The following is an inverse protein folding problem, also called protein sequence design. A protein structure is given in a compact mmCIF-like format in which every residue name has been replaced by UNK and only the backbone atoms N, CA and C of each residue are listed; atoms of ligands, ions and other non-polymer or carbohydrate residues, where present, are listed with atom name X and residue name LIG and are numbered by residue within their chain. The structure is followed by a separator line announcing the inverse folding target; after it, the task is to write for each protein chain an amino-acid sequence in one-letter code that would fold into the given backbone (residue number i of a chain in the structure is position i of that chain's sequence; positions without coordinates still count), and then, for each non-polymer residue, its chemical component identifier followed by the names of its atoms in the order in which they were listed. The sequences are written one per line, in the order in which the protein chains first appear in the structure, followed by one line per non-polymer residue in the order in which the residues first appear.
data_IF_918223206778
#
_entry.id   IF_918223206778
#
_cell.length_a   1.000
_cell.length_b   1.000
_cell.length_c   1.000
_cell.angle_alpha   90.00
_cell.angle_beta   90.00
_cell.angle_gamma   90.00
#
_symmetry.space_group_name_H-M   'P 1'
#
loop_
_entity.id
_entity.type
_entity.pdbx_description
1 polymer ?
#
# COMPACT_ATOMS: atom_id res chain seq x y z
N UNK A 1 -21.56 -17.88 1.08
CA UNK A 1 -20.73 -18.90 -0.11
C UNK A 1 -20.04 -17.94 -0.93
N UNK A 2 -18.84 -18.05 -0.96
CA UNK A 2 -17.81 -17.39 -2.24
C UNK A 2 -17.49 -17.70 -3.85
N UNK A 3 -18.02 -19.13 -3.69
CA UNK A 3 -17.85 -19.65 -5.29
C UNK A 3 -18.97 -21.15 -4.74
N UNK A 4 -19.96 -20.87 -6.31
CA UNK A 4 -20.53 -22.13 -6.76
C UNK A 4 -20.94 -22.54 -8.21
N UNK A 5 -20.29 -23.69 -8.12
CA UNK A 5 -21.05 -23.88 -10.34
C UNK A 5 -22.27 -24.84 -10.16
N UNK A 6 -23.11 -24.57 -10.57
CA UNK A 6 -24.18 -24.90 -10.99
C UNK A 6 -24.57 -25.35 -12.25
N UNK A 7 -25.14 -26.54 -12.49
CA UNK A 7 -24.90 -27.53 -13.35
C UNK A 7 -26.55 -27.37 -13.87
N UNK A 8 -27.06 -26.39 -15.11
CA UNK A 8 -28.55 -26.17 -15.42
C UNK A 8 -28.64 -26.71 -16.41
N UNK A 9 -29.77 -27.67 -16.37
CA UNK A 9 -30.71 -28.35 -17.84
C UNK A 9 -31.47 -27.03 -18.61
N UNK A 10 -31.04 -26.85 -19.81
CA UNK A 10 -31.99 -26.01 -20.52
C UNK A 10 -32.74 -26.75 -21.82
N UNK A 11 -32.57 -28.27 -21.59
CA UNK A 11 -34.12 -28.67 -22.41
C UNK A 11 -33.36 -30.10 -22.58
N UNK A 12 -34.38 -31.27 -22.91
CA UNK A 12 -34.53 -32.82 -22.68
C UNK A 12 -35.30 -32.83 -23.90
N UNK A 13 -34.14 -33.81 -24.75
CA UNK A 13 -34.54 -34.55 -25.80
C UNK A 13 -35.01 -35.96 -25.73
N UNK A 14 -36.05 -36.10 -26.43
CA UNK A 14 -36.12 -38.02 -26.55
C UNK A 14 -34.93 -38.17 -28.13
N UNK A 15 -34.73 -39.47 -28.30
CA UNK A 15 -34.05 -39.99 -28.80
C UNK A 15 -34.29 -41.11 -29.62
N UNK A 16 -35.49 -40.99 -30.31
CA UNK A 16 -36.42 -42.32 -30.18
C UNK A 16 -35.40 -42.57 -32.04
N UNK A 17 -34.66 -42.34 -32.50
CA UNK A 17 -34.01 -42.68 -33.81
C UNK A 17 -32.98 -43.22 -33.47
N UNK A 18 -32.12 -42.91 -32.43
CA UNK A 18 -30.81 -43.11 -31.80
C UNK A 18 -30.69 -44.57 -30.41
N UNK A 19 -29.88 -45.68 -31.00
CA UNK A 19 -29.98 -46.32 -29.99
C UNK A 19 -28.77 -46.41 -28.80
N UNK A 20 -29.03 -46.58 -27.48
CA UNK A 20 -27.65 -46.45 -27.12
C UNK A 20 -26.65 -47.78 -26.96
N UNK A 21 -25.54 -47.29 -27.25
CA UNK A 21 -24.50 -48.50 -27.52
C UNK A 21 -24.03 -49.31 -26.53
N UNK A 22 -24.22 -49.14 -25.61
CA UNK A 22 -24.07 -49.55 -23.90
C UNK A 22 -25.39 -50.66 -23.83
N UNK A 23 -26.68 -50.67 -24.33
CA UNK A 23 -27.79 -51.35 -23.86
C UNK A 23 -28.82 -51.00 -25.23
N UNK A 24 -28.95 -51.45 -26.05
CA UNK A 24 -29.59 -51.10 -27.31
C UNK A 24 -30.82 -51.27 -26.99
N UNK A 25 -31.85 -51.72 -25.83
CA UNK A 25 -33.20 -51.78 -25.74
C UNK A 25 -33.54 -50.96 -24.43
N UNK A 26 -32.41 -50.11 -24.36
CA UNK A 26 -32.67 -49.31 -23.45
C UNK A 26 -32.91 -47.63 -24.34
N UNK A 27 -34.44 -46.81 -23.69
CA UNK A 27 -34.11 -45.70 -24.30
C UNK A 27 -32.91 -44.82 -23.49
N UNK A 28 -32.64 -43.94 -24.35
CA UNK A 28 -32.05 -42.81 -24.10
C UNK A 28 -32.23 -41.37 -24.38
N UNK A 29 -31.54 -40.25 -23.16
CA UNK A 29 -32.25 -38.82 -23.55
C UNK A 29 -31.01 -38.22 -23.94
N UNK A 30 -31.41 -37.08 -24.52
CA UNK A 30 -30.73 -35.65 -24.23
C UNK A 30 -30.25 -35.06 -23.54
N UNK A 31 -30.08 -34.65 -22.71
CA UNK A 31 -29.84 -33.50 -21.59
C UNK A 31 -29.23 -32.57 -22.33
N UNK A 32 -29.42 -31.14 -22.20
CA UNK A 32 -28.60 -29.89 -22.81
C UNK A 32 -28.13 -29.16 -21.53
N UNK A 33 -26.93 -29.15 -21.27
CA UNK A 33 -26.65 -28.00 -19.62
C UNK A 33 -26.06 -27.41 -20.29
N UNK A 34 -26.03 -26.34 -19.32
CA UNK A 34 -25.19 -25.06 -19.02
C UNK A 34 -24.78 -25.05 -17.73
N UNK A 35 -23.32 -24.46 -17.63
CA UNK A 35 -22.99 -24.04 -16.17
C UNK A 35 -23.41 -22.91 -16.09
N UNK A 36 -23.73 -22.72 -14.71
CA UNK A 36 -23.98 -21.46 -14.08
C UNK A 36 -22.97 -21.03 -12.81
N UNK A 37 -21.89 -20.03 -13.07
CA UNK A 37 -21.03 -19.99 -11.84
C UNK A 37 -21.67 -18.75 -10.84
N UNK A 38 -21.43 -18.75 -10.07
CA UNK A 38 -21.63 -17.78 -9.05
C UNK A 38 -20.88 -17.41 -7.99
N UNK A 39 -20.35 -16.33 -8.27
CA UNK A 39 -19.63 -15.73 -7.05
C UNK A 39 -20.19 -14.37 -6.45
N UNK A 40 -19.16 -14.10 -4.78
CA UNK A 40 -20.01 -12.94 -4.66
C UNK A 40 -20.10 -11.61 -5.28
N UNK A 41 -19.11 -11.61 -6.24
CA UNK A 41 -18.92 -10.60 -6.79
C UNK A 41 -19.34 -10.45 -8.32
N UNK A 42 -19.57 -11.95 -8.84
CA UNK A 42 -20.15 -11.39 -10.07
C UNK A 42 -21.12 -12.79 -10.55
N UNK A 43 -21.97 -12.97 -11.26
CA UNK A 43 -22.59 -14.39 -12.13
C UNK A 43 -22.08 -14.46 -13.33
N UNK A 44 -22.16 -15.85 -13.73
CA UNK A 44 -21.18 -15.88 -15.30
C UNK A 44 -22.49 -17.06 -15.80
N UNK A 45 -22.87 -17.05 -16.89
CA UNK A 45 -23.35 -18.62 -17.77
C UNK A 45 -22.21 -18.94 -18.28
N UNK A 46 -21.76 -20.25 -18.82
CA UNK A 46 -20.95 -20.50 -20.06
C UNK A 46 -21.71 -20.02 -21.13
N UNK A 47 -20.53 -19.59 -22.38
CA UNK A 47 -21.69 -19.31 -23.61
C UNK A 47 -21.40 -20.51 -24.37
N UNK A 48 -21.37 -21.65 -24.13
CA UNK A 48 -21.64 -22.55 -24.70
C UNK A 48 -22.46 -23.63 -23.86
N UNK A 49 -23.92 -24.49 -24.45
CA UNK A 49 -24.23 -25.60 -23.70
C UNK A 49 -23.19 -26.95 -24.26
N UNK A 50 -23.82 -27.85 -23.35
CA UNK A 50 -23.01 -29.07 -23.46
C UNK A 50 -24.26 -30.10 -23.43
N UNK A 51 -24.29 -31.02 -24.73
CA UNK A 51 -24.97 -32.49 -24.13
C UNK A 51 -24.58 -33.71 -23.67
N UNK A 52 -25.44 -33.98 -22.96
CA UNK A 52 -24.73 -35.28 -23.03
C UNK A 52 -25.84 -36.72 -23.07
N UNK A 53 -25.64 -37.88 -23.21
CA UNK A 53 -26.98 -38.42 -23.59
C UNK A 53 -26.85 -39.36 -21.81
N UNK A 54 -27.92 -39.44 -21.69
CA UNK A 54 -28.08 -40.18 -20.45
C UNK A 54 -29.66 -41.68 -20.37
N UNK A 55 -29.06 -42.78 -20.48
CA UNK A 55 -29.61 -44.17 -20.23
C UNK A 55 -30.63 -43.58 -19.47
N UNK A 56 -32.08 -43.48 -19.95
CA UNK A 56 -33.38 -43.40 -19.16
C UNK A 56 -33.82 -44.00 -18.27
N UNK A 57 -33.08 -45.27 -18.49
CA UNK A 57 -33.14 -46.47 -16.97
C UNK A 57 -32.06 -46.54 -15.97
N UNK A 58 -31.30 -46.71 -16.07
CA UNK A 58 -30.35 -46.27 -15.51
C UNK A 58 -29.93 -45.22 -14.85
N UNK A 59 -30.33 -44.04 -15.62
CA UNK A 59 -30.02 -42.62 -15.20
C UNK A 59 -28.69 -42.16 -15.24
N UNK A 60 -28.03 -43.05 -15.85
CA UNK A 60 -26.20 -43.18 -16.21
C UNK A 60 -25.87 -42.54 -17.63
N UNK A 61 -24.98 -41.82 -17.55
CA UNK A 61 -24.32 -40.91 -18.04
C UNK A 61 -23.37 -41.78 -19.21
N UNK A 62 -23.77 -41.57 -20.59
CA UNK A 62 -23.08 -42.78 -21.66
C UNK A 62 -22.06 -41.81 -22.02
N UNK A 63 -20.81 -42.48 -21.73
CA UNK A 63 -18.72 -41.86 -21.82
C UNK A 63 -19.10 -41.46 -23.57
N UNK A 64 -18.52 -39.74 -23.75
CA UNK A 64 -18.60 -39.58 -25.04
C UNK A 64 -17.59 -40.49 -25.89
N UNK A 65 -16.79 -41.40 -25.60
CA UNK A 65 -16.22 -42.33 -26.35
C UNK A 65 -16.81 -43.34 -27.14
N UNK A 66 -18.57 -43.77 -26.31
CA UNK A 66 -19.45 -44.66 -27.01
C UNK A 66 -20.13 -43.77 -27.76
N UNK A 67 -20.00 -42.48 -28.01
CA UNK A 67 -21.25 -41.61 -29.12
C UNK A 67 -20.87 -42.08 -30.43
N UNK A 68 -21.66 -42.68 -31.07
CA UNK A 68 -21.80 -42.81 -32.53
C UNK A 68 -21.47 -41.18 -33.24
N UNK A 69 -21.19 -41.65 -34.44
CA UNK A 69 -21.61 -40.25 -35.43
C UNK A 69 -22.59 -39.37 -35.12
N UNK A 70 -23.63 -40.69 -35.57
CA UNK A 70 -24.85 -39.99 -35.56
C UNK A 70 -25.38 -39.33 -34.23
N UNK A 71 -25.12 -39.91 -33.02
CA UNK A 71 -25.40 -39.51 -31.88
C UNK A 71 -24.53 -37.95 -31.91
N UNK A 72 -23.13 -37.76 -32.30
CA UNK A 72 -22.21 -36.53 -32.04
C UNK A 72 -23.38 -35.44 -32.70
N UNK A 73 -23.61 -35.61 -34.75
CA UNK A 73 -24.71 -34.78 -35.08
C UNK A 73 -25.67 -34.65 -34.19
N UNK A 74 -26.31 -35.48 -33.59
CA UNK A 74 -27.72 -34.68 -33.20
C UNK A 74 -27.07 -33.96 -32.08
N UNK A 75 -26.61 -34.46 -31.62
CA UNK A 75 -26.29 -33.28 -30.00
C UNK A 75 -25.74 -31.90 -30.85
N UNK A 76 -25.08 -31.95 -31.38
CA UNK A 76 -24.18 -30.67 -31.88
C UNK A 76 -26.04 -29.96 -32.75
N UNK A 77 -26.78 -30.41 -33.65
CA UNK A 77 -27.45 -29.84 -33.52
C UNK A 77 -28.59 -29.23 -32.24
N UNK A 78 -28.68 -30.17 -31.44
CA UNK A 78 -29.55 -29.32 -30.38
C UNK A 78 -29.11 -28.73 -29.76
N UNK A 79 -27.83 -28.85 -29.50
CA UNK A 79 -26.28 -28.11 -28.76
C UNK A 79 -26.76 -26.83 -29.34
N UNK A 80 -26.77 -26.23 -31.00
CA UNK A 80 -27.15 -25.03 -31.44
C UNK A 80 -28.32 -24.53 -31.46
N UNK A 81 -29.98 -25.17 -31.46
CA UNK A 81 -30.81 -24.95 -31.00
C UNK A 81 -30.76 -24.71 -29.58
N UNK A 82 -30.09 -24.89 -28.75
CA UNK A 82 -30.58 -24.42 -27.50
C UNK A 82 -30.58 -23.11 -27.43
N UNK A 83 -31.48 -22.76 -26.24
CA UNK A 83 -31.92 -20.75 -26.22
C UNK A 83 -30.33 -20.35 -25.75
N UNK A 84 -30.30 -18.94 -25.93
CA UNK A 84 -28.70 -18.72 -25.49
C UNK A 84 -29.22 -18.02 -23.89
N UNK A 85 -27.94 -17.50 -23.69
CA UNK A 85 -27.57 -17.63 -22.06
C UNK A 85 -28.87 -16.06 -21.66
N UNK A 86 -29.12 -16.00 -20.79
CA UNK A 86 -29.57 -14.88 -20.65
C UNK A 86 -28.57 -13.86 -20.16
N UNK A 87 -27.94 -13.63 -19.55
CA UNK A 87 -26.66 -12.83 -19.83
C UNK A 87 -25.02 -13.98 -19.87
N UNK A 88 -23.87 -13.71 -20.23
CA UNK A 88 -22.83 -14.36 -19.86
C UNK A 88 -22.29 -13.82 -18.90
N UNK A 89 -22.21 -12.46 -18.23
CA UNK A 89 -21.36 -11.46 -17.36
C UNK A 89 -22.91 -10.89 -17.01
N UNK A 90 -22.59 -10.74 -15.08
CA UNK A 90 -23.50 -9.78 -14.62
C UNK A 90 -22.70 -9.79 -13.19
N UNK A 91 -22.86 -8.37 -13.11
CA UNK A 91 -21.69 -8.27 -11.63
C UNK A 91 -23.14 -8.29 -10.70
N UNK A 92 -22.81 -8.37 -9.77
CA UNK A 92 -23.74 -8.09 -8.49
C UNK A 92 -23.89 -6.68 -7.38
N UNK A 93 -24.61 -6.82 -6.61
CA UNK A 93 -24.66 -5.11 -6.23
C UNK A 93 -23.22 -5.20 -5.40
N UNK A 94 -22.80 -6.30 -4.44
CA UNK A 94 -21.58 -6.30 -4.15
C UNK A 94 -20.53 -6.27 -4.91
N UNK A 95 -20.31 -6.73 -6.34
CA UNK A 95 -19.35 -6.62 -6.74
C UNK A 95 -19.25 -4.77 -6.90
N UNK A 96 -20.43 -4.38 -7.47
CA UNK A 96 -20.35 -2.90 -7.74
C UNK A 96 -19.82 -2.09 -6.82
N UNK A 97 -20.24 -2.35 -5.43
CA UNK A 97 -19.77 -1.63 -3.77
C UNK A 97 -18.01 -1.71 -4.19
N UNK A 98 -17.69 -2.87 -5.07
CA UNK A 98 -16.64 -3.65 -4.37
C UNK A 98 -15.72 -2.63 -5.76
N UNK A 99 -16.41 -2.70 -6.79
CA UNK A 99 -15.68 -1.43 -8.04
C UNK A 99 -15.73 0.01 -7.35
N UNK A 100 -16.74 0.39 -6.66
CA UNK A 100 -16.69 1.61 -6.08
C UNK A 100 -15.49 1.89 -4.84
N UNK A 101 -15.68 0.85 -4.15
CA UNK A 101 -14.36 1.31 -3.50
C UNK A 101 -13.32 1.17 -3.76
N UNK A 102 -12.75 0.56 -4.81
CA UNK A 102 -11.32 0.47 -5.65
C UNK A 102 -11.34 2.06 -5.93
N UNK A 103 -12.06 2.05 -6.71
CA UNK A 103 -11.85 3.40 -7.59
C UNK A 103 -12.08 4.48 -6.57
N UNK A 104 -12.41 4.99 -5.38
CA UNK A 104 -12.20 5.73 -4.74
C UNK A 104 -10.73 5.66 -3.62
N UNK A 105 -10.09 4.32 -3.53
CA UNK A 105 -9.27 4.56 -2.86
C UNK A 105 -7.74 4.50 -4.28
N UNK A 106 -8.16 4.17 -5.49
CA UNK A 106 -7.07 4.95 -6.17
C UNK A 106 -7.17 6.20 -6.47
N UNK A 107 -8.25 6.41 -6.88
CA UNK A 107 -8.96 8.16 -6.36
C UNK A 107 -7.99 9.32 -5.54
N UNK A 108 -8.13 8.45 -4.09
CA UNK A 108 -7.32 9.17 -3.22
C UNK A 108 -6.03 8.88 -3.13
N UNK A 109 -5.51 7.81 -3.35
CA UNK A 109 -3.68 7.71 -3.72
C UNK A 109 -3.21 8.91 -4.68
N UNK A 110 -4.17 8.79 -5.60
CA UNK A 110 -3.68 10.13 -7.02
C UNK A 110 -3.52 11.19 -6.27
N UNK A 111 -4.82 12.00 -5.97
CA UNK A 111 -5.04 13.05 -4.65
C UNK A 111 -3.67 13.21 -4.21
N UNK A 112 -3.75 12.25 -3.26
CA UNK A 112 -2.69 12.34 -2.13
C UNK A 112 -0.90 12.66 -2.79
N UNK A 113 -0.94 11.77 -4.47
CA UNK A 113 0.51 11.75 -5.12
C UNK A 113 0.90 13.50 -5.45
N UNK A 114 -0.61 13.73 -5.84
CA UNK A 114 -0.20 15.35 -6.97
C UNK A 114 -0.76 16.70 -6.17
N UNK A 115 -1.28 16.63 -5.29
CA UNK A 115 -1.53 17.19 -4.08
C UNK A 115 0.23 17.88 -3.52
N UNK A 116 -0.06 19.46 -4.08
CA UNK A 116 0.81 20.39 -3.56
C UNK A 116 1.68 20.33 -1.93
N UNK A 117 2.81 19.70 -1.66
CA UNK A 117 3.27 20.06 -0.10
C UNK A 117 2.66 21.13 0.76
N UNK A 118 2.09 20.74 2.00
CA UNK A 118 1.73 21.82 2.50
C UNK A 118 2.29 22.96 3.13
N UNK A 119 2.25 24.11 3.00
CA UNK A 119 3.41 25.49 3.52
C UNK A 119 4.52 25.02 4.53
N UNK A 120 5.70 24.86 4.06
CA UNK A 120 6.53 24.42 5.21
C UNK A 120 6.11 26.42 6.49
N UNK A 121 6.18 25.47 7.95
CA UNK A 121 6.01 26.36 8.75
C UNK A 121 7.02 27.34 8.61
N UNK A 122 7.11 28.49 9.39
CA UNK A 122 8.27 29.73 9.22
C UNK A 122 9.61 28.96 9.88
N UNK A 123 9.45 28.03 11.33
CA UNK A 123 10.39 28.09 11.80
C UNK A 123 10.99 26.60 10.98
N UNK A 124 11.02 25.99 10.26
CA UNK A 124 11.43 25.38 9.38
C UNK A 124 11.97 26.09 8.16
N UNK A 125 11.35 26.78 7.55
CA UNK A 125 12.25 27.90 6.59
C UNK A 125 13.63 28.41 7.34
N UNK A 126 13.35 28.63 8.67
CA UNK A 126 14.24 29.76 9.35
C UNK A 126 15.57 29.08 10.19
N UNK A 127 15.46 28.01 10.02
CA UNK A 127 16.33 26.95 10.18
C UNK A 127 16.71 26.07 9.27
N UNK A 128 16.13 26.37 7.76
CA UNK A 128 16.62 25.90 6.57
C UNK A 128 17.60 26.85 6.09
N UNK A 129 17.72 28.10 6.92
CA UNK A 129 18.60 29.11 6.13
C UNK A 129 19.93 28.82 7.22
N UNK A 130 20.98 29.22 6.41
CA UNK A 130 22.40 29.13 6.58
C UNK A 130 22.50 30.30 8.14
N UNK A 131 23.08 29.88 9.77
CA UNK A 131 23.19 30.43 10.94
C UNK A 131 23.98 31.77 10.57
N UNK A 132 23.39 32.64 10.99
CA UNK A 132 24.18 33.92 11.07
C UNK A 132 24.24 34.54 12.17
N UNK A 133 25.33 35.35 12.07
CA UNK A 133 25.99 36.25 13.43
C UNK A 133 25.25 36.85 14.58
N UNK A 134 24.90 36.65 15.35
CA UNK A 134 23.75 36.91 16.15
C UNK A 134 22.55 36.30 16.90
N UNK A 135 22.19 35.42 15.57
CA UNK A 135 21.27 34.05 16.02
C UNK A 135 21.40 33.16 17.21
N UNK A 136 20.26 33.40 17.78
CA UNK A 136 20.10 32.29 19.10
C UNK A 136 19.26 30.87 18.54
N UNK A 137 19.88 29.78 19.08
CA UNK A 137 19.34 28.66 18.78
C UNK A 137 19.09 28.13 20.22
N UNK A 138 18.01 26.83 19.94
CA UNK A 138 18.05 26.08 21.71
C UNK A 138 18.42 24.49 20.75
N UNK A 139 19.29 24.07 22.06
CA UNK A 139 19.17 22.72 21.45
C UNK A 139 20.14 21.76 22.61
N UNK A 140 21.23 20.88 22.41
CA UNK A 140 21.90 20.50 23.41
C UNK A 140 23.54 20.30 22.81
N UNK A 141 24.63 20.28 23.71
CA UNK A 141 25.78 20.28 23.38
C UNK A 141 26.26 18.68 23.82
N UNK A 142 27.16 18.27 23.43
CA UNK A 142 27.83 17.19 23.49
C UNK A 142 29.41 17.03 23.27
N UNK A 143 30.07 17.06 24.39
CA UNK A 143 31.91 16.73 24.29
C UNK A 143 32.39 15.88 25.03
N UNK A 144 32.77 14.78 24.03
CA UNK A 144 33.45 13.74 24.20
C UNK A 144 35.04 14.00 24.65
N UNK A 145 35.54 12.62 25.41
CA UNK A 145 36.55 12.07 25.87
C UNK A 145 37.31 12.11 24.88
N UNK A 146 37.07 11.06 24.19
CA UNK A 146 37.50 10.02 23.17
C UNK A 146 36.46 10.18 21.74
N UNK A 147 36.14 10.07 20.69
CA UNK A 147 35.84 10.45 19.85
C UNK A 147 34.52 8.66 19.54
N UNK A 148 33.29 9.14 19.55
CA UNK A 148 32.28 8.06 19.46
C UNK A 148 32.07 7.45 20.70
N UNK A 149 33.05 7.56 22.00
CA UNK A 149 32.95 7.12 22.97
C UNK A 149 32.17 7.74 24.04
N UNK A 150 30.60 7.16 24.51
CA UNK A 150 30.01 8.33 25.40
C UNK A 150 30.12 8.08 26.82
N UNK A 151 31.22 7.24 27.37
CA UNK A 151 31.69 7.38 28.35
C UNK A 151 32.62 8.75 29.26
N UNK A 152 31.70 8.81 30.23
CA UNK A 152 32.91 10.34 30.23
C UNK A 152 32.26 11.75 29.53
N UNK A 153 30.89 11.15 28.64
CA UNK A 153 30.47 12.48 27.65
C UNK A 153 30.08 13.50 28.79
N UNK A 154 30.46 14.84 28.67
CA UNK A 154 29.76 16.15 29.08
C UNK A 154 28.56 16.63 28.13
N UNK A 155 27.11 16.50 28.55
CA UNK A 155 26.39 17.38 27.49
C UNK A 155 24.94 17.94 28.43
N UNK A 156 24.55 19.04 27.87
CA UNK A 156 23.61 19.88 28.70
C UNK A 156 22.93 20.90 27.68
N UNK A 157 21.53 20.65 27.80
CA UNK A 157 20.57 21.57 27.09
C UNK A 157 20.57 22.94 27.60
N UNK A 158 20.00 23.67 26.61
CA UNK A 158 20.31 25.51 26.67
C UNK A 158 20.49 26.24 24.88
N UNK A 159 20.73 27.44 25.37
CA UNK A 159 20.53 28.28 24.00
C UNK A 159 21.89 28.44 24.05
N UNK A 160 22.31 29.05 22.37
CA UNK A 160 23.36 28.70 21.99
C UNK A 160 23.11 29.79 20.96
N UNK A 161 24.53 31.16 20.96
CA UNK A 161 24.39 32.25 20.48
C UNK A 161 25.67 32.23 19.23
N UNK A 162 25.42 32.58 17.62
CA UNK A 162 26.61 32.58 16.76
C UNK A 162 26.98 33.56 17.30
N UNK A 163 28.22 34.02 17.62
CA UNK A 163 29.03 35.16 17.99
C UNK A 163 29.79 35.62 16.29
N UNK A 164 30.39 34.58 15.73
CA UNK A 164 31.09 34.78 14.25
C UNK A 164 31.18 33.66 13.57
N UNK A 165 31.70 33.58 12.25
CA UNK A 165 31.33 33.00 11.28
C UNK A 165 32.65 33.33 10.14
N UNK A 166 33.54 32.21 10.32
CA UNK A 166 34.78 32.33 9.28
C UNK A 166 34.50 31.25 8.55
N UNK A 167 33.83 31.82 7.43
CA UNK A 167 33.64 30.53 6.10
C UNK A 167 32.63 29.82 7.02
N UNK A 168 33.14 28.46 6.69
CA UNK A 168 32.17 27.15 7.23
C UNK A 168 32.76 27.05 8.40
N UNK A 169 33.27 27.77 9.46
CA UNK A 169 33.75 27.40 10.61
C UNK A 169 32.68 28.64 11.87
N UNK A 170 32.21 28.52 12.68
CA UNK A 170 31.29 28.56 13.16
C UNK A 170 31.71 29.19 14.74
N UNK A 171 32.04 29.95 15.58
CA UNK A 171 32.03 30.43 16.78
C UNK A 171 30.94 30.63 17.93
N UNK A 172 30.56 29.73 18.44
CA UNK A 172 29.47 29.77 18.84
C UNK A 172 29.36 29.94 20.60
N UNK A 173 28.84 30.50 21.35
CA UNK A 173 28.67 30.52 22.83
C UNK A 173 27.50 29.90 23.25
N UNK A 174 27.36 29.29 24.52
CA UNK A 174 26.57 28.72 25.12
C UNK A 174 25.96 29.34 26.11
N UNK A 175 24.48 29.33 26.62
CA UNK A 175 23.69 30.24 27.89
C UNK A 175 24.67 29.84 29.10
N UNK A 176 24.66 30.79 30.11
CA UNK A 176 25.39 31.03 31.06
C UNK A 176 24.53 29.86 32.11
N UNK A 177 23.30 29.39 32.03
CA UNK A 177 22.74 28.85 32.60
C UNK A 177 21.97 27.62 31.71
N UNK A 178 22.84 26.51 31.97
CA UNK A 178 22.65 25.29 30.90
C UNK A 178 21.94 24.30 31.95
N UNK A 179 21.05 23.35 31.32
CA UNK A 179 20.35 22.08 32.08
C UNK A 179 20.60 20.51 31.86
N UNK A 180 21.05 19.76 32.83
CA UNK A 180 21.72 18.54 33.00
C UNK A 180 20.39 17.75 32.58
N UNK A 181 19.45 18.16 32.07
CA UNK A 181 18.33 17.83 31.98
C UNK A 181 17.23 17.93 30.89
N UNK A 182 16.89 17.22 30.06
CA UNK A 182 15.76 18.06 29.07
C UNK A 182 14.74 19.00 29.41
N UNK A 183 14.19 20.27 29.33
CA UNK A 183 13.78 21.18 29.59
C UNK A 183 13.57 22.31 28.39
N UNK A 184 12.13 22.42 28.44
CA UNK A 184 11.94 23.35 26.87
C UNK A 184 12.97 24.65 27.01
N UNK A 185 13.01 25.27 26.19
CA UNK A 185 13.53 26.19 25.93
C UNK A 185 12.96 27.62 26.33
N UNK A 186 11.64 28.06 26.40
CA UNK A 186 10.91 28.62 27.28
C UNK A 186 11.06 28.81 28.50
N UNK A 187 11.73 27.56 29.44
CA UNK A 187 11.99 27.77 30.88
C UNK A 187 13.67 28.10 31.24
N UNK A 188 14.21 28.10 30.00
CA UNK A 188 15.92 28.16 30.27
C UNK A 188 16.20 29.67 29.51
N UNK A 189 17.74 30.37 30.29
CA UNK A 189 17.79 31.78 30.19
C UNK A 189 18.29 31.65 28.64
N UNK A 190 17.72 32.81 27.77
CA UNK A 190 18.21 33.41 26.80
C UNK A 190 18.79 34.37 26.40
N UNK A 191 18.91 35.10 27.27
CA UNK A 191 19.80 36.63 27.15
C UNK A 191 20.85 36.92 27.32
N UNK A 192 21.75 35.57 28.63
CA UNK A 192 22.83 35.91 29.26
C UNK A 192 23.50 34.73 28.84
N UNK A 193 24.79 35.04 28.05
CA UNK A 193 25.50 33.65 27.18
C UNK A 193 26.86 34.37 27.87
N UNK A 194 27.88 32.91 27.40
CA UNK A 194 28.89 32.80 28.30
C UNK A 194 29.92 33.85 27.14
N UNK A 195 30.94 34.72 27.64
CA UNK A 195 31.82 35.86 27.11
C UNK A 195 32.54 34.96 25.89
N UNK A 196 33.01 33.53 26.78
CA UNK A 196 34.13 32.84 25.40
C UNK A 196 33.05 32.28 24.68
N UNK A 197 33.52 32.04 23.10
CA UNK A 197 33.00 30.77 22.50
C UNK A 197 33.66 29.16 22.96
N UNK A 198 32.56 28.74 22.72
CA UNK A 198 33.08 27.14 22.85
C UNK A 198 34.05 26.71 21.35
N UNK A 199 34.37 24.86 21.64
CA UNK A 199 35.54 25.00 20.32
C UNK A 199 34.53 25.18 19.20
N UNK A 200 35.43 25.60 17.97
CA UNK A 200 35.13 26.37 16.60
C UNK A 200 34.26 25.08 15.90
N UNK A 201 33.54 24.83 15.13
CA UNK A 201 32.80 23.47 14.66
C UNK A 201 32.13 24.33 13.51
N UNK A 202 31.66 23.07 12.42
CA UNK A 202 31.62 23.18 11.21
C UNK A 202 30.00 22.75 11.18
N UNK A 203 29.24 23.28 10.23
CA UNK A 203 27.61 22.24 10.03
C UNK A 203 28.02 20.81 9.46
N UNK A 204 27.56 19.96 9.95
CA UNK A 204 27.52 18.30 9.39
C UNK A 204 26.11 18.09 8.91
N UNK A 205 25.03 18.44 9.52
CA UNK A 205 23.70 18.46 8.96
C UNK A 205 23.14 19.63 9.08
N UNK A 206 22.29 19.62 8.64
CA UNK A 206 20.92 21.02 8.27
C UNK A 206 20.22 20.26 7.49
N UNK A 207 18.77 19.62 7.98
CA UNK A 207 17.61 19.18 6.99
C UNK A 207 16.30 19.61 8.15
N UNK A 208 15.59 20.21 7.41
CA UNK A 208 14.06 20.57 8.18
C UNK A 208 14.68 21.34 9.72
N UNK A 209 14.08 21.01 10.77
CA UNK A 209 14.02 21.67 12.03
C UNK A 209 15.63 21.09 12.80
N UNK A 210 16.71 20.54 11.77
CA UNK A 210 17.46 19.77 12.57
C UNK A 210 18.88 20.65 12.46
N UNK A 211 19.85 21.27 12.90
CA UNK A 211 21.28 21.67 12.73
C UNK A 211 21.73 20.79 13.16
N UNK A 212 22.81 19.95 12.81
CA UNK A 212 24.17 19.77 13.56
C UNK A 212 25.41 20.32 13.54
N UNK A 213 26.07 20.89 14.54
CA UNK A 213 27.58 21.42 14.40
C UNK A 213 28.48 20.31 14.79
N UNK A 214 29.59 20.07 14.40
CA UNK A 214 30.30 19.27 14.86
C UNK A 214 31.91 19.59 14.59
N UNK A 215 32.93 19.64 16.04
CA UNK A 215 33.72 20.28 15.48
C UNK A 215 35.06 19.24 15.07
N UNK A 216 36.06 19.51 14.49
CA UNK A 216 37.31 19.22 13.43
C UNK A 216 37.58 17.92 13.91
N UNK A 217 38.26 17.89 15.11
CA UNK A 217 38.54 16.62 16.11
C UNK A 217 37.57 15.83 16.24
N UNK A 218 36.09 16.13 15.90
CA UNK A 218 34.68 15.24 16.47
C UNK A 218 34.87 15.33 17.57
N UNK A 219 35.40 15.80 18.62
CA UNK A 219 34.81 15.60 20.27
C UNK A 219 33.57 16.77 20.30
N UNK A 220 33.76 17.68 20.03
CA UNK A 220 32.26 18.34 20.13
C UNK A 220 31.19 18.21 19.24
N UNK A 221 29.70 17.99 19.65
CA UNK A 221 28.91 18.14 18.61
C UNK A 221 27.50 19.08 19.47
N UNK A 222 26.83 19.94 18.39
CA UNK A 222 26.37 20.44 18.90
C UNK A 222 24.62 20.18 17.97
N UNK A 223 23.43 19.90 18.64
CA UNK A 223 22.15 19.58 18.05
C UNK A 223 21.43 20.34 18.37
N UNK A 224 20.78 21.41 17.19
CA UNK A 224 19.70 22.45 17.40
C UNK A 224 18.74 21.97 16.93
N UNK A 225 17.92 22.23 17.58
CA UNK A 225 16.08 21.95 17.30
C UNK A 225 15.31 23.13 17.82
N UNK A 226 15.57 24.29 17.65
CA UNK A 226 14.53 25.54 17.65
C UNK A 226 15.50 26.87 17.31
N UNK A 227 15.03 27.52 16.71
CA UNK A 227 15.68 29.50 16.55
C UNK A 227 14.64 30.06 17.14
N UNK A 228 15.39 31.43 17.67
CA UNK A 228 14.60 32.46 18.82
C UNK A 228 14.61 33.50 17.59
#
# INVERSE_FOLDING_TARGET
MFFIINKIEQASHSTERLRNPKSPNSPMVLSVYRNKVRTIIYTLYTKKAAGEFRDNTTGKKIARRHWTPEMKAFARQKIAEAPKPPFVFKMTVVGWLFALFFTGVFGYLIYDSVKPPLPKPEKVVAMEQAPAVGDIYFGRYEIYREKGNPLGMEGNFGWFKILEVEGDVYHIAKSVEMSKQHKPGSQLNSTDFETGSMTPVKISEQSGYDIRFKSEDGLTEIYITDKK
#
